data_IF_957564536466
#
_entry.id   IF_957564536466
#
_cell.length_a   1.000
_cell.length_b   1.000
_cell.length_c   1.000
_cell.angle_alpha   90.00
_cell.angle_beta   90.00
_cell.angle_gamma   90.00
#
_symmetry.space_group_name_H-M   'P 1'
#
loop_
_entity.id
_entity.type
_entity.pdbx_description
1 polymer ?
#
# COMPACT_ATOMS: atom_id res chain seq x y z
N UNK A 1 6.32 -0.49 -2.30
CA UNK A 1 6.64 -1.34 -1.79
C UNK A 1 5.79 -1.76 -1.12
N UNK A 2 5.13 -1.41 -0.33
CA UNK A 2 3.46 -2.22 0.47
C UNK A 2 3.00 -2.94 -0.70
N UNK A 3 2.39 -2.57 -1.93
CA UNK A 3 1.86 -3.09 -2.94
C UNK A 3 1.98 -3.78 -3.59
N UNK A 4 3.34 -3.93 -4.05
CA UNK A 4 3.95 -5.37 -4.11
C UNK A 4 4.12 -6.47 -3.01
N UNK A 5 4.44 -6.04 -1.67
CA UNK A 5 4.28 -7.24 -1.37
C UNK A 5 2.77 -7.53 -0.85
N UNK A 6 1.61 -6.48 -0.95
CA UNK A 6 0.26 -7.38 -0.80
C UNK A 6 0.07 -8.44 -1.91
N UNK A 7 0.59 -8.12 -3.37
CA UNK A 7 0.43 -8.85 -4.19
C UNK A 7 0.48 -10.25 -4.42
N UNK A 8 1.68 -10.44 -3.50
CA UNK A 8 1.95 -12.00 -3.21
C UNK A 8 1.98 -12.04 -2.02
N UNK A 9 1.34 -11.91 -0.97
CA UNK A 9 0.47 -12.26 0.17
C UNK A 9 -0.85 -12.96 0.22
N UNK A 10 -1.19 -13.18 0.94
CA UNK A 10 -2.40 -13.75 0.76
C UNK A 10 -3.61 -13.13 1.98
N UNK A 11 -2.92 -12.55 2.80
CA UNK A 11 -3.41 -12.21 4.24
C UNK A 11 -2.23 -10.71 4.43
N UNK A 12 -3.07 -9.11 4.70
CA UNK A 12 -2.16 -8.75 5.05
C UNK A 12 -2.86 -7.77 6.66
N UNK A 13 -2.24 -6.91 6.84
CA UNK A 13 -1.98 -6.14 8.21
C UNK A 13 -1.50 -4.74 8.22
N UNK A 14 -2.49 -4.17 8.17
CA UNK A 14 -1.61 -2.00 8.22
C UNK A 14 -1.97 -1.55 9.53
N UNK A 15 -0.56 -1.26 10.25
CA UNK A 15 -0.14 -0.34 11.41
C UNK A 15 -0.14 0.76 11.47
N UNK A 16 -0.73 1.80 11.89
CA UNK A 16 -0.80 2.98 12.37
C UNK A 16 -0.46 3.62 14.28
N UNK A 17 -0.04 4.26 14.54
CA UNK A 17 0.74 4.16 15.91
C UNK A 17 1.30 2.96 16.98
N UNK A 18 1.63 2.34 16.09
CA UNK A 18 1.42 0.51 17.16
C UNK A 18 0.39 -0.32 17.14
N UNK A 19 -0.84 -0.17 16.65
CA UNK A 19 -2.30 -0.73 16.15
C UNK A 19 -2.73 -1.26 15.32
N UNK A 20 -3.19 -2.24 14.89
CA UNK A 20 -3.82 -2.64 13.69
C UNK A 20 -4.80 -2.13 13.22
N UNK A 21 -4.70 -1.00 11.79
CA UNK A 21 -6.27 -0.77 11.59
C UNK A 21 -6.66 -1.19 10.71
N UNK A 22 -6.14 -1.79 10.08
CA UNK A 22 -6.75 -2.62 8.71
C UNK A 22 -6.17 -4.38 8.55
N UNK A 23 -7.28 -5.10 8.51
CA UNK A 23 -6.65 -6.26 8.48
C UNK A 23 -7.56 -6.94 7.24
N UNK A 24 -7.17 -8.33 6.75
CA UNK A 24 -7.83 -8.90 5.47
C UNK A 24 -7.33 -9.41 4.63
N UNK A 25 -7.61 -10.10 3.24
CA UNK A 25 -7.28 -10.68 2.47
C UNK A 25 -6.61 -9.70 1.86
N UNK A 26 -5.22 -10.23 1.05
CA UNK A 26 -4.52 -9.24 0.45
C UNK A 26 -5.19 -8.58 -0.64
N UNK A 27 -5.83 -9.33 -1.59
CA UNK A 27 -6.71 -8.81 -2.25
C UNK A 27 -7.91 -7.74 -2.42
N UNK A 28 -8.34 -8.21 -1.09
CA UNK A 28 -9.14 -6.83 -0.49
C UNK A 28 -8.62 -5.97 0.14
N UNK A 29 -7.17 -5.78 0.96
CA UNK A 29 -6.50 -4.44 0.93
C UNK A 29 -6.08 -3.97 0.38
N UNK A 30 -5.85 -4.64 -1.10
CA UNK A 30 -5.61 -4.12 -2.54
C UNK A 30 -6.23 -2.98 -2.94
N UNK A 31 -7.65 -3.64 -2.76
CA UNK A 31 -9.06 -3.04 -3.58
C UNK A 31 -9.25 -1.65 -2.52
N UNK A 32 -9.25 -2.31 -1.44
CA UNK A 32 -9.53 -0.88 -0.32
C UNK A 32 -8.85 0.11 -0.71
N UNK A 33 -9.34 1.40 -1.07
CA UNK A 33 -9.25 2.79 -1.68
C UNK A 33 -8.54 3.93 -0.16
N UNK A 34 -9.24 3.49 0.72
CA UNK A 34 -7.91 3.76 1.75
C UNK A 34 -6.76 3.61 2.31
N UNK A 35 -6.84 2.26 1.73
CA UNK A 35 -5.53 1.89 2.04
C UNK A 35 -4.37 2.26 0.80
N UNK A 36 -5.03 1.94 -0.22
CA UNK A 36 -4.07 2.47 -1.73
C UNK A 36 -3.46 3.93 -1.52
N UNK A 37 -5.02 4.82 -0.90
CA UNK A 37 -4.12 6.63 -0.61
C UNK A 37 -3.02 6.43 0.24
N UNK A 38 -3.69 6.15 1.58
CA UNK A 38 -2.46 6.08 2.66
C UNK A 38 -1.36 5.12 2.58
N UNK A 39 -1.31 4.35 2.15
CA UNK A 39 0.36 3.48 2.02
C UNK A 39 0.54 3.09 0.75
N UNK A 40 0.22 3.06 -0.47
CA UNK A 40 0.61 2.17 -1.89
C UNK A 40 0.64 3.18 -2.95
N UNK A 41 0.29 4.64 -2.55
CA UNK A 41 0.87 5.27 -3.44
C UNK A 41 -0.06 5.73 -5.00
N UNK A 42 -0.31 6.89 -4.88
CA UNK A 42 -0.98 7.09 -6.65
C UNK A 42 0.41 6.68 -7.01
N UNK A 43 0.03 5.96 -8.54
CA UNK A 43 1.75 6.06 -9.43
C UNK A 43 1.45 7.53 -10.04
N UNK A 44 2.16 8.03 -9.67
CA UNK A 44 2.72 9.04 -10.99
C UNK A 44 3.98 10.04 -10.41
N UNK A 45 4.40 10.51 -9.83
CA UNK A 45 5.08 11.69 -8.69
C UNK A 45 6.47 11.12 -8.08
N UNK A 46 6.91 10.73 -8.88
CA UNK A 46 8.66 10.50 -7.99
C UNK A 46 10.20 10.02 -8.70
N UNK A 47 9.86 10.07 -10.28
CA UNK A 47 10.70 10.34 -11.21
C UNK A 47 10.95 10.76 -11.93
N UNK A 48 11.01 12.18 -11.63
CA UNK A 48 10.96 13.48 -12.69
C UNK A 48 12.20 14.14 -11.79
N UNK A 49 13.39 14.01 -11.45
CA UNK A 49 14.26 14.53 -11.04
C UNK A 49 15.60 13.82 -11.41
N UNK A 50 16.11 13.73 -12.78
CA UNK A 50 17.42 13.63 -12.71
C UNK A 50 17.80 13.83 -14.47
N UNK A 51 18.23 14.66 -15.29
CA UNK A 51 19.54 15.71 -15.80
C UNK A 51 18.92 16.57 -16.01
N UNK A 52 20.07 18.00 -15.84
CA UNK A 52 20.65 18.75 -16.24
C UNK A 52 21.56 18.44 -16.46
#
# INVERSE_FOLDING_TARGET
NARAALRIADHGYVMEGGRIVLQGPARDLLADERVRRAYLGRRGEGESKTRT
#
